data_IF_286565277073
#
_entry.id   IF_286565277073
#
_cell.length_a   1.000
_cell.length_b   1.000
_cell.length_c   1.000
_cell.angle_alpha   90.00
_cell.angle_beta   90.00
_cell.angle_gamma   90.00
#
_symmetry.space_group_name_H-M   'P 1'
#
loop_
_entity.id
_entity.type
_entity.pdbx_description
1 polymer ?
#
# COMPACT_ATOMS: atom_id res chain seq x y z
N UNK A 1 -14.66 34.93 -12.87
CA UNK A 1 -13.29 33.84 -12.92
C UNK A 1 -13.54 32.66 -11.92
N UNK A 2 -13.99 33.05 -10.53
CA UNK A 2 -14.60 31.99 -9.75
C UNK A 2 -15.59 30.70 -9.72
N UNK A 3 -16.46 30.65 -10.53
CA UNK A 3 -17.13 30.19 -10.96
C UNK A 3 -16.62 28.51 -11.72
N UNK A 4 -16.11 29.11 -12.94
CA UNK A 4 -14.60 27.92 -13.79
C UNK A 4 -14.22 27.43 -12.80
N UNK A 5 -13.09 28.32 -11.58
CA UNK A 5 -12.52 27.40 -10.87
C UNK A 5 -13.24 26.20 -10.42
N UNK A 6 -14.70 26.43 -9.51
CA UNK A 6 -14.96 25.49 -8.61
C UNK A 6 -15.46 24.52 -9.55
N UNK A 7 -16.07 24.65 -10.54
CA UNK A 7 -16.78 23.76 -11.36
C UNK A 7 -15.92 22.88 -12.07
N UNK A 8 -14.40 23.11 -12.26
CA UNK A 8 -13.34 22.19 -12.60
C UNK A 8 -12.46 21.54 -11.59
N UNK A 9 -12.89 21.96 -10.23
CA UNK A 9 -12.22 21.42 -9.15
C UNK A 9 -13.39 20.20 -8.75
N UNK A 10 -14.40 20.72 -8.89
CA UNK A 10 -15.75 19.32 -8.36
C UNK A 10 -15.39 18.60 -9.94
N UNK A 11 -15.27 19.14 -11.26
CA UNK A 11 -14.95 17.99 -11.86
C UNK A 11 -13.79 17.10 -11.73
N UNK A 12 -12.59 17.25 -10.95
CA UNK A 12 -11.65 16.60 -11.06
C UNK A 12 -11.93 15.98 -10.15
N UNK A 13 -12.80 16.49 -9.04
CA UNK A 13 -13.01 15.25 -7.67
C UNK A 13 -14.35 14.66 -8.08
N UNK A 14 -15.01 14.79 -8.79
CA UNK A 14 -15.66 13.78 -9.47
C UNK A 14 -15.55 12.45 -10.31
N UNK A 15 -14.42 12.87 -10.94
CA UNK A 15 -13.19 11.82 -12.16
C UNK A 15 -12.92 11.60 -10.72
N UNK A 16 -11.89 11.81 -10.00
CA UNK A 16 -10.84 10.69 -9.27
C UNK A 16 -11.83 9.82 -8.53
N UNK A 17 -12.98 10.56 -7.99
CA UNK A 17 -14.41 9.48 -7.74
C UNK A 17 -14.57 8.26 -8.01
N UNK A 18 -15.00 8.25 -9.47
CA UNK A 18 -15.37 7.76 -10.73
C UNK A 18 -13.94 7.02 -11.23
N UNK A 19 -13.05 7.44 -11.04
CA UNK A 19 -11.89 6.23 -11.31
C UNK A 19 -11.76 5.62 -10.42
N UNK A 20 -11.68 5.97 -9.12
CA UNK A 20 -11.75 5.24 -7.77
C UNK A 20 -12.65 4.02 -7.59
N UNK A 21 -13.70 4.41 -8.75
CA UNK A 21 -15.09 3.39 -7.83
C UNK A 21 -15.17 1.83 -9.21
N UNK A 22 -14.11 1.54 -9.83
CA UNK A 22 -13.87 0.69 -10.63
C UNK A 22 -12.91 -0.44 -9.90
N UNK A 23 -12.07 -0.09 -9.05
CA UNK A 23 -10.94 -1.50 -8.32
C UNK A 23 -11.87 -2.56 -7.00
N UNK A 24 -11.49 -3.49 -7.43
CA UNK A 24 -12.35 -4.39 -6.98
C UNK A 24 -11.70 -4.48 -5.27
N UNK A 25 -12.67 -4.96 -4.11
CA UNK A 25 -11.86 -4.55 -2.83
C UNK A 25 -10.65 -5.82 -2.87
N UNK A 26 -10.39 -6.80 -3.31
CA UNK A 26 -9.40 -7.71 -3.60
C UNK A 26 -8.26 -6.42 -4.04
N UNK A 27 -8.69 -6.05 -4.73
CA UNK A 27 -7.40 -5.22 -5.44
C UNK A 27 -6.97 -4.00 -4.56
N UNK A 28 -7.95 -3.41 -3.73
CA UNK A 28 -7.78 -2.15 -3.05
C UNK A 28 -6.74 -3.20 -1.50
N UNK A 29 -7.37 -4.07 -1.23
CA UNK A 29 -6.55 -4.39 -0.16
C UNK A 29 -4.87 -5.05 -0.85
N UNK A 30 -5.14 -5.79 -1.91
CA UNK A 30 -3.73 -6.00 -2.38
C UNK A 30 -2.89 -4.93 -2.66
N UNK A 31 -3.25 -3.28 -3.21
CA UNK A 31 -2.46 -2.51 -3.48
C UNK A 31 -2.18 -1.98 -1.48
N UNK A 32 -2.69 -1.95 -0.87
CA UNK A 32 -2.91 -1.65 0.36
C UNK A 32 -1.34 -2.76 0.96
N UNK A 33 -1.38 -3.83 0.29
CA UNK A 33 -0.22 -4.73 1.10
C UNK A 33 1.00 -4.63 0.65
N UNK A 34 0.79 -4.50 -1.15
CA UNK A 34 2.01 -3.56 -1.43
C UNK A 34 2.56 -2.71 -1.28
N UNK A 35 1.68 -1.28 -0.95
CA UNK A 35 2.68 -0.47 0.39
C UNK A 35 2.95 -0.80 1.11
N UNK A 36 2.85 -1.52 2.07
CA UNK A 36 3.45 -1.80 3.58
C UNK A 36 4.80 -2.94 2.74
N UNK A 37 4.76 -3.51 1.57
CA UNK A 37 5.80 -4.32 1.17
C UNK A 37 6.86 -3.05 0.78
N UNK A 38 6.44 -2.47 0.14
CA UNK A 38 7.39 -0.97 -0.41
C UNK A 38 7.62 -0.10 0.57
N UNK A 39 7.07 0.34 1.45
CA UNK A 39 7.53 1.06 3.01
C UNK A 39 8.70 0.13 3.37
N UNK A 40 8.88 -1.30 3.75
CA UNK A 40 9.28 -2.33 4.08
C UNK A 40 10.86 -2.09 3.24
N UNK A 41 10.68 -2.60 2.20
CA UNK A 41 11.46 -2.33 0.77
C UNK A 41 12.60 -1.01 1.19
N UNK A 42 12.00 0.42 1.64
CA UNK A 42 12.81 1.45 1.54
C UNK A 42 12.98 1.61 2.58
N UNK A 43 12.36 1.09 3.91
CA UNK A 43 13.82 1.30 4.91
C UNK A 43 14.41 0.33 4.90
N UNK A 44 14.49 -0.39 4.40
CA UNK A 44 15.98 -1.52 4.19
C UNK A 44 16.40 -0.96 3.24
N UNK A 45 16.69 0.01 2.52
CA UNK A 45 17.71 0.75 1.21
C UNK A 45 18.14 2.10 2.68
N UNK A 46 17.25 2.63 3.14
CA UNK A 46 17.96 3.49 3.77
C UNK A 46 18.62 3.07 5.50
N UNK A 47 18.32 2.10 5.62
CA UNK A 47 19.28 1.19 6.58
C UNK A 47 20.43 0.90 6.04
N UNK A 48 20.58 0.87 4.44
CA UNK A 48 21.96 -0.16 4.18
C UNK A 48 22.57 1.60 3.49
N UNK A 49 22.40 2.58 4.19
CA UNK A 49 22.22 3.99 3.93
C UNK A 49 23.12 4.77 5.13
N UNK A 50 22.92 3.99 5.87
CA UNK A 50 22.81 4.72 7.32
C UNK A 50 24.61 4.63 7.89
N UNK A 51 25.34 5.80 7.85
CA UNK A 51 26.68 5.82 8.12
C UNK A 51 27.06 5.86 9.82
N UNK A 52 25.78 6.10 10.81
CA UNK A 52 25.88 6.36 12.21
C UNK A 52 24.77 5.49 13.01
N UNK A 53 25.18 4.94 14.25
CA UNK A 53 25.15 4.33 14.87
C UNK A 53 23.27 4.19 15.18
N UNK A 54 23.34 6.03 15.63
CA UNK A 54 21.58 6.17 15.98
C UNK A 54 20.94 5.56 15.03
N UNK A 55 21.30 6.40 13.35
CA UNK A 55 20.41 6.14 12.36
C UNK A 55 20.32 4.30 12.09
N UNK A 56 20.87 3.72 12.53
CA UNK A 56 20.82 2.35 12.51
C UNK A 56 19.91 1.72 13.54
N UNK A 57 19.90 2.37 14.47
CA UNK A 57 19.17 1.51 15.44
C UNK A 57 17.65 2.51 15.35
N UNK A 58 17.75 3.59 14.63
CA UNK A 58 16.13 4.00 14.36
C UNK A 58 15.83 3.37 13.20
N UNK A 59 16.41 2.98 12.07
CA UNK A 59 16.13 2.05 10.91
C UNK A 59 15.81 0.98 11.39
N UNK A 60 16.27 0.18 12.29
CA UNK A 60 15.75 -1.29 12.61
C UNK A 60 14.67 -1.10 13.29
N UNK A 61 14.23 -0.31 14.02
CA UNK A 61 12.84 -0.03 14.74
C UNK A 61 11.63 0.16 14.12
N UNK A 62 12.67 0.95 13.41
CA UNK A 62 11.12 1.35 11.57
C UNK A 62 11.24 0.09 10.99
N UNK A 63 11.83 -0.90 11.03
CA UNK A 63 11.64 -1.94 9.60
C UNK A 63 10.98 -2.86 10.99
N UNK A 64 11.42 -3.00 12.10
CA UNK A 64 10.58 -4.05 13.02
C UNK A 64 9.16 -3.64 13.19
N UNK A 65 8.84 -2.28 12.95
CA UNK A 65 7.58 -1.87 12.85
C UNK A 65 6.93 -1.45 11.63
N UNK A 66 7.38 -1.67 10.05
CA UNK A 66 7.01 -1.93 8.73
C UNK A 66 6.80 -3.17 8.79
N UNK A 67 7.71 -4.00 9.52
CA UNK A 67 7.38 -5.87 8.79
C UNK A 67 6.49 -6.33 9.84
N UNK A 68 5.96 -5.77 11.04
CA UNK A 68 4.85 -6.12 11.70
C UNK A 68 3.40 -6.07 11.36
N UNK A 69 3.56 -4.63 10.89
CA UNK A 69 2.59 -4.00 9.76
C UNK A 69 2.45 -4.98 8.90
N UNK A 70 3.28 -4.89 7.65
CA UNK A 70 2.61 -6.29 6.87
C UNK A 70 2.76 -7.49 6.93
N UNK A 71 2.84 -7.90 8.07
CA UNK A 71 2.33 -9.61 8.48
C UNK A 71 1.23 -9.56 9.25
N UNK A 72 0.68 -8.48 10.09
CA UNK A 72 -0.27 -8.34 10.58
C UNK A 72 -1.61 -8.40 9.87
N UNK A 73 -1.41 -7.68 8.20
CA UNK A 73 -2.45 -7.15 7.40
C UNK A 73 -2.23 -8.05 6.72
N UNK A 74 -0.97 -9.09 6.11
CA UNK A 74 -1.34 -10.38 5.85
C UNK A 74 -1.92 -11.23 6.11
N UNK A 75 -1.65 -11.46 7.30
CA UNK A 75 -2.67 -12.64 7.97
C UNK A 75 -4.04 -12.27 8.18
N UNK A 76 -4.19 -10.95 8.00
CA UNK A 76 -5.79 -10.46 8.03
C UNK A 76 -6.40 -10.79 6.64
N UNK A 77 -5.47 -10.38 5.56
CA UNK A 77 -5.84 -10.97 4.67
C UNK A 77 -5.94 -12.15 3.99
N UNK A 78 -5.10 -12.82 5.00
CA UNK A 78 -5.42 -14.66 4.26
C UNK A 78 -6.61 -15.18 5.60
N UNK A 79 -7.35 -14.38 6.55
CA UNK A 79 -8.63 -14.87 7.29
C UNK A 79 -9.68 -14.08 6.44
N UNK A 80 -9.48 -13.13 5.49
CA UNK A 80 -10.75 -12.85 4.89
C UNK A 80 -10.99 -13.29 3.77
N UNK A 81 -9.94 -13.38 2.73
CA UNK A 81 -9.98 -14.35 1.29
C UNK A 81 -9.25 -15.75 2.40
N UNK A 82 -10.00 -16.83 2.55
CA UNK A 82 -9.85 -18.11 3.20
C UNK A 82 -10.39 -18.92 2.35
N UNK A 83 -10.58 -18.97 1.07
CA UNK A 83 -10.81 -19.68 -0.12
C UNK A 83 -9.59 -19.73 -0.98
N UNK A 84 -8.91 -20.54 -1.35
CA UNK A 84 -8.40 -20.49 -2.78
C UNK A 84 -8.21 -19.71 -3.89
N UNK A 85 -9.66 -19.71 -4.15
CA UNK A 85 -9.62 -18.98 -5.50
C UNK A 85 -9.66 -17.18 -5.26
N UNK A 86 -10.09 -17.07 -4.04
CA UNK A 86 -10.35 -15.66 -3.80
C UNK A 86 -8.69 -14.75 -3.13
N UNK A 87 -7.99 -16.24 -2.70
CA UNK A 87 -6.91 -15.79 -2.16
C UNK A 87 -6.05 -15.78 -3.73
N UNK A 88 -5.67 -16.86 -4.36
CA UNK A 88 -5.00 -17.07 -5.49
C UNK A 88 -5.17 -15.45 -6.80
N UNK A 89 -7.06 -14.91 -6.48
CA UNK A 89 -6.96 -13.52 -7.04
C UNK A 89 -6.16 -12.51 -6.64
N UNK A 90 -6.24 -12.57 -4.93
CA UNK A 90 -5.40 -11.46 -4.05
C UNK A 90 -4.39 -11.22 -4.49
N UNK A 91 -3.51 -12.57 -4.18
CA UNK A 91 -2.03 -12.72 -4.72
C UNK A 91 -1.55 -12.54 -5.82
N UNK A 92 -2.44 -12.66 -7.09
CA UNK A 92 -2.46 -11.89 -8.56
C UNK A 92 -2.29 -10.20 -8.55
N UNK A 93 -2.96 -10.00 -8.05
CA UNK A 93 -3.23 -8.48 -7.94
C UNK A 93 -2.17 -7.84 -7.17
N UNK A 94 -1.68 -8.77 -5.70
CA UNK A 94 -0.60 -7.91 -5.01
C UNK A 94 0.75 -8.05 -6.37
N UNK A 95 0.71 -8.92 -6.97
CA UNK A 95 2.09 -9.10 -7.38
C UNK A 95 1.96 -8.22 -8.92
N UNK A 96 0.55 -7.76 -8.92
CA UNK A 96 0.32 -6.83 -10.49
C UNK A 96 0.86 -5.19 -9.71
N UNK A 97 0.96 -4.93 -8.63
CA UNK A 97 1.11 -3.68 -7.51
C UNK A 97 1.87 -3.33 -7.25
N UNK A 98 3.17 -4.39 -7.39
CA UNK A 98 4.45 -4.46 -6.64
C UNK A 98 5.27 -4.46 -8.16
N UNK A 99 4.66 -5.07 -9.55
CA UNK A 99 5.26 -4.81 -10.41
C UNK A 99 4.99 -2.72 -10.46
#
# INVERSE_FOLDING_TARGET
MENRFITTISMLMATAIISFSCTSSIEQDARQLALFQKERTETIKVMLQADDSLQLTECHQNLLEATTKYKSYKNQMKTKYNNDKEWARFEGAYRKALE
#
